data_IF_689924888553
#
_entry.id   IF_689924888553
#
_cell.length_a   1.000
_cell.length_b   1.000
_cell.length_c   1.000
_cell.angle_alpha   90.00
_cell.angle_beta   90.00
_cell.angle_gamma   90.00
#
_symmetry.space_group_name_H-M   'P 1'
#
loop_
_entity.id
_entity.type
_entity.pdbx_description
1 polymer ?
#
# COMPACT_ATOMS: atom_id res chain seq x y z
N UNK A 1 14.92 9.36 9.58
CA UNK A 1 14.71 10.03 8.60
C UNK A 1 14.23 9.23 7.93
N UNK A 2 12.81 9.51 7.48
CA UNK A 2 11.87 9.41 6.60
C UNK A 2 12.31 8.95 4.95
N UNK A 3 12.36 8.11 4.24
CA UNK A 3 12.63 8.02 3.23
C UNK A 3 11.21 7.92 2.72
N UNK A 4 10.90 9.05 1.03
CA UNK A 4 9.50 8.84 0.41
C UNK A 4 9.61 7.72 -0.18
N UNK A 5 8.62 7.06 -0.58
CA UNK A 5 8.85 5.82 -1.67
C UNK A 5 7.38 5.52 -2.56
N UNK A 6 6.99 5.26 -3.28
CA UNK A 6 6.44 4.90 -4.76
C UNK A 6 6.66 3.65 -4.62
N UNK A 7 5.03 3.33 -4.88
CA UNK A 7 4.67 1.69 -5.55
C UNK A 7 5.17 1.71 -7.31
N UNK A 8 6.46 0.43 -7.51
CA UNK A 8 6.74 0.72 -8.52
C UNK A 8 6.09 -0.15 -9.31
N UNK A 9 5.60 -1.37 -8.49
CA UNK A 9 4.71 -2.12 -9.28
C UNK A 9 4.28 -3.53 -8.28
N UNK A 10 3.63 -4.11 -8.85
CA UNK A 10 3.43 -5.73 -8.36
C UNK A 10 4.12 -6.99 -8.97
N UNK A 11 4.32 -8.15 -8.26
CA UNK A 11 5.02 -8.91 -9.15
C UNK A 11 4.81 -10.10 -8.14
N UNK A 12 5.11 -11.32 -8.57
CA UNK A 12 4.45 -13.16 -8.19
C UNK A 12 5.74 -13.46 -8.04
N UNK A 13 6.50 -14.00 -6.96
CA UNK A 13 7.26 -14.94 -6.08
C UNK A 13 7.12 -16.38 -6.93
N UNK A 14 8.33 -16.31 -8.07
CA UNK A 14 8.29 -17.84 -9.02
C UNK A 14 8.77 -19.16 -8.12
N UNK A 15 8.61 -18.89 -6.39
CA UNK A 15 8.87 -19.98 -5.54
C UNK A 15 7.78 -20.22 -4.83
N UNK A 16 7.09 -18.89 -4.31
CA UNK A 16 6.31 -19.50 -3.38
C UNK A 16 4.73 -18.98 -3.62
N UNK A 17 4.74 -18.29 -4.90
CA UNK A 17 3.65 -17.65 -5.95
C UNK A 17 2.97 -16.63 -4.80
N UNK A 18 3.66 -16.01 -4.06
CA UNK A 18 3.00 -15.00 -3.21
C UNK A 18 3.02 -13.49 -4.06
N UNK A 19 2.47 -12.63 -3.73
CA UNK A 19 2.22 -11.44 -4.49
C UNK A 19 3.40 -10.64 -3.63
N UNK A 20 4.18 -9.35 -4.46
CA UNK A 20 4.93 -8.85 -3.92
C UNK A 20 5.31 -7.22 -4.70
N UNK A 21 4.69 -6.41 -3.44
CA UNK A 21 4.98 -4.96 -3.97
C UNK A 21 6.53 -4.85 -3.36
N UNK A 22 6.61 -3.66 -4.73
CA UNK A 22 7.91 -3.13 -4.62
C UNK A 22 7.64 -1.72 -4.65
N UNK A 23 8.72 -1.26 -3.66
CA UNK A 23 8.18 0.33 -3.35
C UNK A 23 9.84 0.47 -3.68
N UNK A 24 9.94 1.85 -4.38
CA UNK A 24 10.94 2.20 -4.70
C UNK A 24 11.20 3.86 -4.08
N UNK A 25 12.13 4.33 -3.85
CA UNK A 25 12.78 6.17 -3.48
C UNK A 25 12.78 6.84 -4.40
N UNK A 26 12.57 7.44 -5.05
CA UNK A 26 12.40 9.03 -5.95
C UNK A 26 13.37 9.03 -7.35
N UNK A 27 14.76 8.62 -6.37
CA UNK A 27 15.89 8.41 -6.90
C UNK A 27 16.04 6.74 -8.15
N UNK A 28 15.59 6.06 -6.95
CA UNK A 28 15.28 4.66 -7.65
C UNK A 28 16.92 3.71 -7.17
N UNK A 29 17.16 4.53 -6.09
CA UNK A 29 18.41 3.29 -5.54
C UNK A 29 18.24 2.37 -4.82
N UNK A 30 17.16 3.06 -4.35
CA UNK A 30 16.75 1.93 -3.07
C UNK A 30 15.32 1.82 -3.60
N UNK A 31 15.02 0.18 -2.92
CA UNK A 31 13.97 -0.69 -3.39
C UNK A 31 13.59 -1.59 -2.15
N UNK A 32 12.10 -1.67 -1.81
CA UNK A 32 11.97 -1.67 -0.47
C UNK A 32 10.56 -3.36 -1.26
N UNK A 33 10.84 -4.10 -0.89
CA UNK A 33 10.00 -5.27 -1.44
C UNK A 33 9.37 -5.14 -0.02
N UNK A 34 7.82 -6.19 -0.41
CA UNK A 34 6.92 -6.15 1.20
C UNK A 34 6.37 -7.01 0.32
N UNK A 35 5.59 -8.26 0.64
CA UNK A 35 5.12 -9.64 0.73
C UNK A 35 3.60 -9.40 0.92
N UNK A 36 3.08 -9.86 0.30
CA UNK A 36 1.58 -9.70 0.59
C UNK A 36 0.48 -10.67 0.16
N UNK A 37 -0.63 -10.65 1.04
CA UNK A 37 -1.72 -11.92 0.81
C UNK A 37 -2.46 -11.46 -1.09
N UNK A 38 -3.02 -12.34 -1.43
CA UNK A 38 -3.36 -12.25 -2.92
C UNK A 38 -4.81 -11.03 -2.66
N UNK A 39 -5.11 -11.52 -1.65
CA UNK A 39 -6.08 -10.61 -1.96
C UNK A 39 -5.90 -8.87 -1.69
N UNK A 40 -5.00 -8.47 -0.43
CA UNK A 40 -4.38 -6.79 -0.57
C UNK A 40 -3.46 -7.11 -2.08
N UNK A 41 -3.03 -7.84 -2.43
CA UNK A 41 -2.39 -7.35 -3.76
C UNK A 41 -3.55 -7.50 -5.16
N UNK A 42 -4.64 -7.97 -4.70
CA UNK A 42 -5.60 -7.87 -5.80
C UNK A 42 -6.33 -6.05 -5.80
N UNK A 43 -6.47 -5.71 -4.53
CA UNK A 43 -6.87 -4.94 -4.14
C UNK A 43 -5.86 -3.56 -4.95
N UNK A 44 -5.36 -3.56 -4.49
CA UNK A 44 -3.55 -2.84 -4.91
C UNK A 44 -3.71 -2.61 -6.69
N UNK A 45 -3.89 -3.70 -7.48
CA UNK A 45 -3.59 -3.85 -8.55
C UNK A 45 -4.84 -3.09 -9.04
N UNK A 46 -5.75 -3.46 -8.66
CA UNK A 46 -7.20 -2.75 -8.72
C UNK A 46 -7.08 -1.16 -9.35
N UNK A 47 -6.47 -0.70 -7.97
CA UNK A 47 -6.50 0.69 -7.79
C UNK A 47 -5.16 1.46 -8.48
N UNK A 48 -3.78 0.56 -8.99
CA UNK A 48 -3.56 1.22 -9.69
C UNK A 48 -3.65 1.08 -11.02
N UNK A 49 -4.13 0.25 -11.93
CA UNK A 49 -4.98 0.13 -13.14
C UNK A 49 -6.12 0.83 -13.38
N UNK A 50 -6.43 2.05 -12.68
CA UNK A 50 -7.59 2.95 -11.60
C UNK A 50 -8.99 2.07 -12.52
N UNK A 51 -9.29 0.90 -12.05
CA UNK A 51 -10.39 0.24 -12.68
C UNK A 51 -11.29 0.36 -11.42
N UNK A 52 -12.09 1.27 -11.69
CA UNK A 52 -13.94 1.67 -11.23
C UNK A 52 -14.45 -0.21 -10.85
N UNK A 53 -14.49 -0.12 -10.24
CA UNK A 53 -15.79 -0.99 -9.39
C UNK A 53 -17.24 -0.50 -9.26
N UNK A 54 -18.09 -1.56 -9.57
CA UNK A 54 -19.34 -1.00 -9.58
C UNK A 54 -20.26 -0.93 -8.05
N UNK A 55 -19.41 -1.26 -7.15
CA UNK A 55 -19.87 -0.96 -6.00
C UNK A 55 -18.10 -1.41 -4.77
N UNK A 56 -17.82 -0.06 -4.17
CA UNK A 56 -17.14 0.24 -3.58
C UNK A 56 -16.33 -0.59 -2.39
N UNK A 57 -15.23 -0.90 -2.73
CA UNK A 57 -14.58 -1.99 -1.81
C UNK A 57 -14.30 -1.63 -0.35
N UNK A 58 -13.61 -2.54 0.23
CA UNK A 58 -13.22 -2.04 1.59
C UNK A 58 -12.71 -0.67 1.58
N UNK A 59 -11.25 -0.89 0.68
CA UNK A 59 -10.46 0.52 1.21
C UNK A 59 -11.13 1.69 0.58
N UNK A 60 -12.38 2.00 -0.42
CA UNK A 60 -12.66 3.10 -1.00
C UNK A 60 -13.89 3.32 0.24
N UNK A 61 -14.38 2.38 1.12
CA UNK A 61 -15.56 2.57 2.06
C UNK A 61 -14.52 3.29 3.23
N UNK A 62 -13.35 2.95 3.64
CA UNK A 62 -12.14 3.07 4.38
C UNK A 62 -12.37 4.48 4.39
N UNK A 63 -12.04 5.21 2.82
CA UNK A 63 -11.67 6.47 2.39
C UNK A 63 -12.51 7.18 2.41
N UNK A 64 -14.05 6.60 2.31
CA UNK A 64 -15.33 7.73 2.47
C UNK A 64 -15.26 7.82 3.68
N UNK A 65 -15.03 6.80 4.51
CA UNK A 65 -15.42 7.16 6.46
C UNK A 65 -14.40 8.21 6.97
N UNK A 66 -13.29 8.01 6.04
CA UNK A 66 -11.84 9.62 6.69
C UNK A 66 -12.60 10.67 5.79
N UNK A 67 -13.26 10.81 5.21
CA UNK A 67 -13.86 11.53 4.04
C UNK A 67 -14.94 12.29 4.85
N UNK A 68 -15.67 11.53 5.36
CA UNK A 68 -16.73 11.89 6.38
C UNK A 68 -16.97 12.87 7.30
N UNK A 69 -15.58 12.35 7.86
CA UNK A 69 -15.44 13.01 9.14
C UNK A 69 -14.39 14.46 8.75
N UNK A 70 -14.54 14.67 7.75
CA UNK A 70 -13.41 15.80 7.39
C UNK A 70 -12.27 15.62 7.82
N UNK A 71 -11.84 14.47 7.30
CA UNK A 71 -10.55 14.24 7.48
C UNK A 71 -9.55 13.85 6.52
N UNK A 72 -7.98 13.41 6.33
CA UNK A 72 -7.31 13.47 4.79
C UNK A 72 -6.76 12.69 5.76
N UNK A 73 -5.69 11.39 4.82
CA UNK A 73 -4.74 10.63 4.90
C UNK A 73 -3.63 11.65 4.81
N UNK A 74 -2.47 11.92 5.60
CA UNK A 74 -1.53 12.74 5.24
C UNK A 74 -0.30 11.91 4.65
N UNK A 75 -0.22 10.92 5.12
CA UNK A 75 0.96 10.18 4.95
C UNK A 75 1.00 8.62 5.78
N UNK A 76 1.25 7.76 4.85
CA UNK A 76 1.91 6.46 5.57
C UNK A 76 2.95 5.97 5.50
N UNK A 77 3.56 5.42 7.13
CA UNK A 77 5.00 5.43 7.43
C UNK A 77 4.91 3.46 7.81
N UNK A 78 5.63 3.04 6.82
CA UNK A 78 5.94 1.83 7.60
C UNK A 78 7.48 1.90 8.44
N UNK A 79 7.21 1.82 9.54
CA UNK A 79 8.10 1.98 11.08
C UNK A 79 9.39 0.91 11.36
N UNK A 80 8.78 -0.29 11.18
CA UNK A 80 9.16 -1.46 11.76
C UNK A 80 9.26 -2.67 11.09
N UNK A 81 10.13 -3.64 11.15
CA UNK A 81 10.01 -4.74 10.64
C UNK A 81 10.05 -5.60 11.70
N UNK A 82 9.43 -6.90 12.84
CA UNK A 82 9.82 -7.80 13.25
C UNK A 82 9.17 -8.91 13.03
N UNK A 83 10.00 -9.94 12.88
CA UNK A 83 9.55 -11.42 12.80
C UNK A 83 8.86 -11.19 11.07
N UNK A 84 9.45 -10.58 10.83
CA UNK A 84 9.27 -10.61 8.71
C UNK A 84 7.83 -10.15 8.78
N UNK A 85 7.22 -9.21 9.94
CA UNK A 85 6.24 -8.70 9.58
C UNK A 85 6.66 -7.13 9.42
N UNK A 86 5.66 -6.52 8.43
CA UNK A 86 5.98 -5.03 8.88
C UNK A 86 5.08 -4.36 9.62
N UNK A 87 5.28 -3.38 10.03
CA UNK A 87 4.24 -2.68 10.69
C UNK A 87 4.28 -1.01 10.31
N UNK A 88 2.99 -0.60 9.66
CA UNK A 88 2.99 0.91 9.61
C UNK A 88 2.32 1.34 10.31
N UNK A 89 2.00 2.59 10.07
CA UNK A 89 1.20 3.59 10.60
C UNK A 89 0.43 5.04 9.62
N UNK A 90 -0.95 5.36 9.82
CA UNK A 90 -1.56 6.00 8.86
C UNK A 90 -1.61 6.76 10.11
N UNK A 91 -0.98 8.22 9.17
CA UNK A 91 -1.12 9.68 10.06
C UNK A 91 -2.64 10.21 9.02
N UNK A 92 -3.39 10.90 10.06
CA UNK A 92 -4.58 10.86 9.53
C UNK A 92 -4.72 12.47 10.46
N UNK A 93 -5.02 13.68 9.56
CA UNK A 93 -5.39 15.16 9.92
C UNK A 93 -6.71 15.61 9.67
N UNK A 94 -7.48 16.24 10.43
CA UNK A 94 -8.67 16.76 10.70
C UNK A 94 -8.54 18.63 10.41
#
# INVERSE_FOLDING_TARGET
>A
MQIEMTIKGLMIDPITNMPIIILRDQDGQRVLPIWVGVFEANAIALQIENVQTPRPMTHDLLKNIIDDLHAHVQRIVVCALKENTFYATIHITV
#
